data_IF_389712995837
#
_entry.id   IF_389712995837
#
_cell.length_a   1.000
_cell.length_b   1.000
_cell.length_c   1.000
_cell.angle_alpha   90.00
_cell.angle_beta   90.00
_cell.angle_gamma   90.00
#
_symmetry.space_group_name_H-M   'P 1'
#
loop_
_entity.id
_entity.type
_entity.pdbx_description
1 polymer ?
#
# COMPACT_ATOMS: atom_id res chain seq x y z
N UNK A 1 -8.44 22.72 10.15
CA UNK A 1 -7.04 22.41 9.64
C UNK A 1 -6.54 21.52 8.50
N UNK A 2 -6.67 21.96 7.27
CA UNK A 2 -5.87 20.55 6.28
C UNK A 2 -4.54 20.50 6.43
N UNK A 3 -4.53 19.45 6.95
CA UNK A 3 -3.49 18.18 6.73
C UNK A 3 -2.62 17.91 5.67
N UNK A 4 -1.97 18.40 5.32
CA UNK A 4 -1.37 18.15 3.91
C UNK A 4 -0.47 16.86 4.08
N UNK A 5 -1.17 15.99 3.20
CA UNK A 5 -0.89 14.30 2.94
C UNK A 5 0.45 14.63 2.70
N UNK A 6 1.62 14.00 3.50
CA UNK A 6 2.64 13.71 2.83
C UNK A 6 2.83 11.91 1.14
N UNK A 7 3.60 11.86 0.75
CA UNK A 7 3.72 11.28 -0.66
C UNK A 7 3.23 9.50 -0.45
N UNK A 8 3.67 8.97 0.22
CA UNK A 8 3.16 7.95 1.30
C UNK A 8 1.39 8.16 1.11
N UNK A 9 0.91 8.89 2.02
CA UNK A 9 -0.41 9.07 2.23
C UNK A 9 -1.23 9.20 0.87
N UNK A 10 -0.46 10.24 0.07
CA UNK A 10 -1.24 10.24 -1.22
C UNK A 10 -1.76 9.34 -2.33
N UNK A 11 -0.68 7.95 -2.07
CA UNK A 11 -1.02 6.87 -2.83
C UNK A 11 -1.59 5.89 -2.46
N UNK A 12 -1.88 5.84 -1.37
CA UNK A 12 -2.87 5.55 -0.39
C UNK A 12 -4.64 6.09 -0.81
N UNK A 13 -4.79 7.38 -0.84
CA UNK A 13 -5.82 8.08 -0.56
C UNK A 13 -6.01 7.96 -2.14
N UNK A 14 -5.60 8.07 -3.63
CA UNK A 14 -5.76 8.21 -4.66
C UNK A 14 -5.90 6.46 -5.05
N UNK A 15 -5.67 5.70 -4.70
CA UNK A 15 -5.54 4.21 -5.22
C UNK A 15 -7.32 3.59 -4.42
N UNK A 16 -8.11 2.88 -5.44
CA UNK A 16 -9.44 3.15 -5.18
C UNK A 16 -9.32 1.68 -3.95
N UNK A 17 -8.08 0.91 -4.23
CA UNK A 17 -8.40 0.13 -2.78
C UNK A 17 -7.53 0.65 -1.64
N UNK A 18 -6.89 1.95 -1.89
CA UNK A 18 -6.12 2.69 -0.50
C UNK A 18 -6.68 2.26 0.78
N UNK A 19 -8.12 2.49 0.70
CA UNK A 19 -8.43 2.38 2.04
C UNK A 19 -8.00 1.17 2.92
N UNK A 20 -8.01 -0.58 2.42
CA UNK A 20 -7.94 -1.36 3.06
C UNK A 20 -6.31 -1.57 3.35
N UNK A 21 -5.53 -0.67 3.45
CA UNK A 21 -3.98 -0.41 3.58
C UNK A 21 -3.49 0.71 4.67
N UNK A 22 -2.47 0.25 5.36
CA UNK A 22 -2.13 1.34 6.33
C UNK A 22 -0.48 1.38 6.42
N UNK A 23 0.17 2.12 6.36
CA UNK A 23 1.39 2.53 6.73
C UNK A 23 1.52 2.11 8.48
N UNK A 24 2.96 1.20 8.41
CA UNK A 24 2.97 0.87 10.04
C UNK A 24 4.29 1.87 10.16
N UNK A 25 4.96 2.31 9.62
CA UNK A 25 6.56 3.24 9.54
C UNK A 25 6.27 4.67 8.99
N UNK A 26 6.68 5.53 9.29
CA UNK A 26 6.97 6.83 9.22
C UNK A 26 7.36 7.10 7.60
N UNK A 27 7.21 7.58 7.00
CA UNK A 27 7.54 8.21 5.54
C UNK A 27 8.67 8.83 5.55
N UNK A 28 10.07 8.64 4.96
CA UNK A 28 11.32 9.76 5.61
C UNK A 28 11.65 10.15 4.16
N UNK A 29 10.86 10.90 3.51
CA UNK A 29 10.63 11.64 2.38
C UNK A 29 11.32 10.46 0.79
N UNK A 30 11.87 9.26 0.73
CA UNK A 30 12.05 8.16 -0.42
C UNK A 30 11.37 7.38 -0.75
N UNK A 31 10.90 7.55 -2.36
CA UNK A 31 9.71 6.46 -2.80
C UNK A 31 9.70 5.09 -3.09
N UNK A 32 11.27 4.79 -2.79
CA UNK A 32 11.28 4.05 -3.45
C UNK A 32 12.04 3.02 -2.31
N UNK A 33 12.00 3.57 -1.01
CA UNK A 33 12.49 3.35 0.37
C UNK A 33 11.50 2.30 0.66
N UNK A 34 11.60 0.99 1.06
CA UNK A 34 10.55 -0.05 1.81
C UNK A 34 10.55 0.69 3.14
N UNK A 35 8.65 0.45 3.46
CA UNK A 35 8.32 0.87 4.49
C UNK A 35 7.27 -0.84 4.71
N UNK A 36 6.80 -0.47 5.83
CA UNK A 36 5.76 -1.02 6.68
C UNK A 36 4.64 -1.11 6.15
N UNK A 37 3.92 -1.80 5.60
CA UNK A 37 2.73 -1.47 5.31
C UNK A 37 1.57 -3.11 5.68
N UNK A 38 0.26 -2.68 6.37
CA UNK A 38 -0.64 -3.42 6.54
C UNK A 38 -2.05 -3.26 5.94
N UNK A 39 -2.26 -4.94 4.94
CA UNK A 39 -3.56 -5.13 4.30
C UNK A 39 -4.40 -5.38 5.13
N UNK A 40 -5.37 -4.24 5.48
CA UNK A 40 -6.74 -4.27 6.48
C UNK A 40 -7.60 -5.26 6.64
N UNK A 41 -7.81 -5.17 5.61
CA UNK A 41 -9.53 -5.81 4.97
C UNK A 41 -9.70 -6.76 4.75
N UNK A 42 -8.62 -7.69 4.47
CA UNK A 42 -8.41 -8.73 3.62
C UNK A 42 -7.17 -10.44 5.05
N UNK A 43 -6.19 -9.89 4.86
CA UNK A 43 -4.96 -10.36 5.34
C UNK A 43 -4.87 -10.45 6.82
N UNK A 44 -4.92 -8.60 7.19
CA UNK A 44 -4.04 -8.34 8.15
C UNK A 44 -2.52 -8.19 8.54
N UNK A 45 -2.28 -9.09 7.60
CA UNK A 45 -0.74 -9.15 7.45
C UNK A 45 0.44 -7.44 6.96
N UNK A 46 1.02 -7.97 8.09
CA UNK A 46 2.11 -6.90 7.85
C UNK A 46 3.28 -7.58 6.96
N UNK A 47 4.06 -6.21 6.13
CA UNK A 47 4.75 -6.35 5.14
C UNK A 47 5.63 -5.59 4.56
N UNK A 48 6.60 -5.51 3.65
CA UNK A 48 7.55 -4.40 3.19
C UNK A 48 6.93 -3.85 2.00
N UNK A 49 7.03 -2.76 1.75
CA UNK A 49 6.58 -2.05 0.18
C UNK A 49 7.19 -1.11 0.24
N UNK A 50 7.44 -0.39 -0.78
CA UNK A 50 7.71 0.64 -0.99
C UNK A 50 6.64 1.91 -1.17
N UNK A 51 6.78 3.11 -1.13
CA UNK A 51 5.41 3.80 -1.59
C UNK A 51 5.24 3.96 -3.32
N UNK A 52 6.21 4.18 -3.82
CA UNK A 52 6.59 3.91 -5.20
C UNK A 52 5.86 3.15 -5.92
N UNK A 53 6.36 1.15 -5.22
CA UNK A 53 5.94 0.06 -5.32
C UNK A 53 4.29 0.24 -5.10
N UNK A 54 3.58 0.21 -4.34
CA UNK A 54 2.43 0.51 -4.28
C UNK A 54 1.54 1.58 -5.37
N UNK A 55 2.17 2.62 -5.42
CA UNK A 55 1.47 3.90 -6.80
C UNK A 55 1.93 2.84 -8.06
N UNK A 56 2.71 1.96 -8.51
CA UNK A 56 3.03 1.38 -9.17
C UNK A 56 1.60 -0.23 -9.57
N UNK A 57 1.11 -0.34 -8.51
CA UNK A 57 0.15 -0.93 -8.59
C UNK A 57 0.25 -2.43 -7.66
N UNK A 58 1.75 -2.65 -7.03
CA UNK A 58 2.45 -3.82 -6.19
C UNK A 58 1.19 -3.97 -4.78
N UNK A 59 0.42 -4.79 -4.48
CA UNK A 59 0.03 -5.01 -3.50
C UNK A 59 0.33 -6.30 -2.63
N UNK A 60 -0.81 -6.77 -1.56
CA UNK A 60 -0.25 -7.97 -0.94
C UNK A 60 -0.22 -9.16 -1.88
N UNK A 61 1.52 -9.44 -1.51
CA UNK A 61 1.75 -10.40 -2.60
C UNK A 61 1.91 -11.62 -1.89
N UNK A 62 1.60 -12.04 -0.41
CA UNK A 62 2.09 -13.34 0.46
C UNK A 62 0.35 -14.19 0.10
N UNK A 63 -0.50 -13.27 -0.02
CA UNK A 63 -1.76 -14.29 -0.05
C UNK A 63 -1.90 -14.29 -1.57
N UNK A 64 -2.41 -15.51 -2.16
CA UNK A 64 -2.87 -15.11 -3.61
C UNK A 64 -4.41 -14.89 -3.64
N UNK A 65 -5.39 -14.97 -2.42
CA UNK A 65 -6.61 -14.04 -2.74
C UNK A 65 -6.61 -12.21 -2.65
N UNK A 66 -5.45 -12.09 -2.11
CA UNK A 66 -5.09 -10.64 -1.76
C UNK A 66 -4.45 -9.61 -2.84
N UNK A 67 -4.15 -10.24 -3.76
CA UNK A 67 -3.04 -9.18 -5.09
C UNK A 67 -3.58 -10.09 -6.54
N UNK A 68 -4.24 -11.26 -6.89
CA UNK A 68 -4.92 -12.34 -7.55
C UNK A 68 -5.92 -11.69 -8.05
N UNK A 69 -5.57 -10.59 -9.22
CA UNK A 69 -6.71 -10.79 -10.54
C UNK A 69 -7.01 -11.46 -11.62
N UNK A 70 -7.43 -12.57 -11.10
CA UNK A 70 -7.54 -13.82 -11.75
C UNK A 70 -7.83 -13.14 -13.76
N UNK A 71 -6.54 -13.57 -14.10
CA UNK A 71 -6.35 -13.64 -15.89
C UNK A 71 -7.64 -14.50 -16.21
N UNK A 72 -8.70 -14.49 -16.35
CA UNK A 72 -9.41 -15.14 -17.01
C UNK A 72 -9.03 -15.28 -18.64
N UNK A 73 -8.44 -16.67 -18.59
CA UNK A 73 -8.74 -17.14 -20.00
C UNK A 73 -8.83 -18.69 -19.97
#
# INVERSE_FOLDING_TARGET
MEKTLNYAEQVLAEAADGQDYEWKTEYTGHPTMPMRIRHMNNCGFEFELSPADFAAGKRCYIHLHCGWVGSNY
#
